data_IF_852209102630
#
_entry.id   IF_852209102630
#
_cell.length_a   1.000
_cell.length_b   1.000
_cell.length_c   1.000
_cell.angle_alpha   90.00
_cell.angle_beta   90.00
_cell.angle_gamma   90.00
#
_symmetry.space_group_name_H-M   'P 1'
#
loop_
_entity.id
_entity.type
_entity.pdbx_description
1 polymer ?
#
# COMPACT_ATOMS: atom_id res chain seq x y z
N UNK A 1 41.00 -19.51 51.53
CA UNK A 1 41.06 -19.13 50.45
C UNK A 1 39.51 -19.93 49.65
N UNK A 2 38.49 -19.67 50.26
CA UNK A 2 36.81 -20.07 49.35
C UNK A 2 35.51 -18.79 49.93
N UNK A 3 36.17 -18.13 50.38
CA UNK A 3 34.85 -16.67 50.80
C UNK A 3 35.09 -15.26 49.95
N UNK A 4 35.61 -15.43 48.96
CA UNK A 4 35.82 -13.77 48.52
C UNK A 4 35.73 -13.76 46.87
N UNK A 5 34.97 -15.03 46.31
CA UNK A 5 34.74 -14.91 45.02
C UNK A 5 33.06 -14.91 44.49
N UNK A 6 32.35 -14.45 45.59
CA UNK A 6 30.55 -14.37 45.60
C UNK A 6 30.18 -13.26 45.95
N UNK A 7 31.23 -12.13 45.94
CA UNK A 7 30.70 -10.81 46.35
C UNK A 7 31.03 -9.56 45.55
N UNK A 8 31.29 -9.84 44.49
CA UNK A 8 32.38 -8.49 43.50
C UNK A 8 31.16 -8.91 42.28
N UNK A 9 30.27 -10.07 41.89
CA UNK A 9 29.35 -10.09 40.91
C UNK A 9 28.14 -9.22 41.00
N UNK A 10 27.81 -9.25 42.30
CA UNK A 10 26.24 -8.53 42.94
C UNK A 10 25.92 -6.54 42.63
N UNK A 11 27.31 -6.28 42.20
CA UNK A 11 27.15 -4.76 42.59
C UNK A 11 27.59 -4.24 41.04
N UNK A 12 28.31 -5.01 39.96
CA UNK A 12 28.68 -4.61 38.68
C UNK A 12 27.79 -4.98 37.32
N UNK A 13 26.41 -5.34 37.99
CA UNK A 13 25.23 -5.53 37.35
C UNK A 13 24.24 -4.52 37.12
N UNK A 14 24.05 -3.46 38.50
CA UNK A 14 23.21 -2.36 38.32
C UNK A 14 23.30 -1.55 37.98
N UNK A 15 24.34 -0.82 37.18
CA UNK A 15 24.90 0.78 36.81
C UNK A 15 25.38 0.60 34.79
N UNK A 16 24.94 -0.23 34.14
CA UNK A 16 25.36 -0.48 32.74
C UNK A 16 24.19 -0.63 31.83
N UNK A 17 22.78 -0.42 32.88
CA UNK A 17 21.61 -0.78 31.77
C UNK A 17 20.24 0.28 31.87
N UNK A 18 21.15 1.78 31.53
CA UNK A 18 19.65 2.31 30.83
C UNK A 18 19.94 3.34 29.52
N UNK A 19 21.26 2.93 29.30
CA UNK A 19 21.75 3.38 28.11
C UNK A 19 21.52 3.11 26.69
N UNK A 20 20.93 1.87 26.57
CA UNK A 20 20.37 1.33 25.33
C UNK A 20 19.19 1.44 24.54
N UNK A 21 18.72 1.65 25.45
CA UNK A 21 16.97 2.10 25.31
C UNK A 21 16.25 3.05 24.18
N UNK A 22 17.34 3.91 23.80
CA UNK A 22 17.45 5.32 22.81
C UNK A 22 17.45 5.21 21.37
N UNK A 23 17.56 3.99 21.28
CA UNK A 23 17.45 3.29 19.43
C UNK A 23 16.11 2.98 18.95
N UNK A 24 15.25 3.67 19.11
CA UNK A 24 14.41 3.35 17.73
C UNK A 24 14.35 5.06 17.54
N UNK A 25 15.11 5.34 16.77
CA UNK A 25 14.90 6.91 15.66
C UNK A 25 13.19 6.78 15.50
N UNK A 26 12.91 8.50 15.70
CA UNK A 26 11.34 8.71 15.44
C UNK A 26 11.35 7.80 13.85
N UNK A 27 10.84 7.17 13.46
CA UNK A 27 10.27 6.66 11.72
C UNK A 27 10.08 7.94 11.82
N UNK A 28 11.08 8.35 10.69
CA UNK A 28 10.48 9.72 9.61
C UNK A 28 9.30 8.99 9.30
N UNK A 29 8.35 10.51 9.35
CA UNK A 29 6.95 10.43 8.82
C UNK A 29 7.42 10.85 6.94
N UNK A 30 7.76 9.81 6.40
CA UNK A 30 8.48 9.82 4.88
C UNK A 30 7.20 10.79 4.32
N UNK A 31 7.34 11.78 3.85
CA UNK A 31 6.34 13.15 3.28
C UNK A 31 5.64 12.14 2.00
N UNK A 32 4.70 11.62 2.21
CA UNK A 32 3.99 11.05 0.54
C UNK A 32 4.04 11.90 0.28
N UNK A 33 3.85 11.84 -1.17
CA UNK A 33 3.35 13.15 -2.20
C UNK A 33 2.76 12.01 -3.22
N UNK A 34 1.78 13.30 -3.84
CA UNK A 34 0.96 12.38 -5.35
C UNK A 34 2.10 12.43 -5.78
N UNK A 35 2.02 10.50 -6.25
CA UNK A 35 2.55 10.22 -8.03
C UNK A 35 1.87 10.08 -8.75
N UNK A 36 0.70 10.47 -8.98
CA UNK A 36 -0.27 9.69 -10.05
C UNK A 36 -0.26 11.11 -11.43
N UNK A 37 0.81 11.65 -11.56
CA UNK A 37 0.72 12.50 -12.83
C UNK A 37 1.16 11.84 -14.14
N UNK A 38 0.46 12.08 -14.99
CA UNK A 38 0.77 11.60 -16.33
C UNK A 38 -0.25 10.39 -16.18
N UNK A 39 -1.25 9.67 -15.60
CA UNK A 39 -1.92 8.41 -15.20
C UNK A 39 -2.69 8.09 -16.36
N UNK A 40 -2.72 7.53 -16.96
CA UNK A 40 -3.78 7.01 -18.34
C UNK A 40 -4.50 5.67 -17.30
N UNK A 41 -6.00 6.10 -17.81
CA UNK A 41 -7.00 4.82 -16.76
C UNK A 41 -7.95 4.41 -18.38
N UNK A 42 -7.78 3.05 -18.20
CA UNK A 42 -8.61 1.89 -19.44
C UNK A 42 -9.30 1.24 -18.83
N UNK A 43 -10.48 1.59 -19.57
CA UNK A 43 -11.61 0.22 -19.31
C UNK A 43 -11.64 -1.18 -19.92
N UNK A 44 -12.23 -2.01 -19.16
CA UNK A 44 -11.75 -3.31 -19.81
C UNK A 44 -13.38 -4.48 -19.38
N UNK A 45 -13.73 -4.94 -20.56
CA UNK A 45 -15.02 -6.08 -19.98
C UNK A 45 -14.26 -6.89 -19.33
N UNK A 46 -14.71 -7.85 -18.46
CA UNK A 46 -13.96 -9.31 -18.40
C UNK A 46 -14.61 -10.23 -19.55
N UNK A 47 -14.30 -10.96 -19.81
CA UNK A 47 -14.43 -11.94 -21.46
C UNK A 47 -15.72 -12.93 -21.14
N UNK A 48 -15.91 -13.16 -20.01
CA UNK A 48 -17.34 -13.95 -19.56
C UNK A 48 -18.29 -12.79 -18.74
N UNK A 49 -18.31 -11.66 -19.00
CA UNK A 49 -19.30 -10.57 -18.83
C UNK A 49 -19.66 -10.65 -17.47
N UNK A 50 -18.76 -10.90 -16.39
CA UNK A 50 -19.57 -10.91 -15.14
C UNK A 50 -18.56 -10.13 -14.45
N UNK A 51 -18.03 -9.28 -14.41
CA UNK A 51 -17.41 -8.05 -14.03
C UNK A 51 -16.54 -6.99 -14.98
N UNK A 52 -15.91 -5.89 -14.13
CA UNK A 52 -15.53 -4.62 -14.50
C UNK A 52 -14.06 -4.91 -14.28
N UNK A 53 -13.11 -4.40 -15.33
CA UNK A 53 -11.67 -4.07 -14.72
C UNK A 53 -11.20 -2.96 -15.17
N UNK A 54 -10.96 -2.41 -14.49
CA UNK A 54 -9.92 -0.88 -14.50
C UNK A 54 -8.73 -0.70 -14.25
N UNK A 55 -7.78 -0.50 -15.04
CA UNK A 55 -6.74 -0.04 -15.00
C UNK A 55 -6.06 1.17 -15.14
N UNK A 56 -4.89 1.76 -14.03
CA UNK A 56 -4.37 2.93 -14.21
C UNK A 56 -2.86 2.92 -14.31
N UNK A 57 -2.30 2.99 -15.56
CA UNK A 57 -0.82 3.20 -15.66
C UNK A 57 -0.02 4.66 -15.62
N UNK A 58 0.68 4.16 -15.18
CA UNK A 58 1.69 5.65 -15.09
C UNK A 58 2.71 5.11 -15.76
N UNK A 59 3.26 6.66 -16.68
CA UNK A 59 3.83 6.75 -17.50
C UNK A 59 5.29 6.15 -17.12
N UNK A 60 6.00 5.45 -15.83
CA UNK A 60 6.77 5.44 -15.31
C UNK A 60 6.67 4.32 -14.00
N UNK A 61 7.89 3.69 -13.47
CA UNK A 61 7.39 2.88 -12.26
C UNK A 61 7.67 3.71 -11.39
N UNK A 62 6.69 3.70 -10.22
CA UNK A 62 7.23 4.76 -9.17
C UNK A 62 7.22 3.97 -7.65
N UNK A 63 7.28 4.71 -6.72
CA UNK A 63 7.46 3.68 -5.75
C UNK A 63 6.06 4.19 -4.60
N UNK A 64 4.88 3.58 -4.96
CA UNK A 64 3.69 3.64 -3.98
C UNK A 64 3.80 3.27 -2.34
N UNK A 65 2.83 3.98 -1.46
CA UNK A 65 3.19 3.89 -0.48
C UNK A 65 1.41 3.66 0.09
N UNK A 66 0.60 4.14 -0.35
CA UNK A 66 -1.13 4.57 -0.64
C UNK A 66 -1.46 4.65 -1.80
N UNK A 67 -3.03 3.71 -1.99
CA UNK A 67 -3.74 4.35 -2.68
C UNK A 67 -4.84 4.48 -2.10
N UNK A 68 -5.64 5.22 -3.16
CA UNK A 68 -6.98 5.81 -2.54
C UNK A 68 -8.02 5.72 -3.63
N UNK A 69 -9.04 5.05 -3.50
CA UNK A 69 -9.90 4.61 -4.41
C UNK A 69 -11.09 5.69 -4.05
N UNK A 70 -11.54 5.94 -4.75
CA UNK A 70 -12.37 7.23 -4.85
C UNK A 70 -13.73 6.86 -5.44
N UNK A 71 -15.07 6.36 -5.24
CA UNK A 71 -16.29 5.65 -5.93
C UNK A 71 -17.26 6.72 -5.13
N UNK A 72 -18.59 6.22 -6.34
CA UNK A 72 -19.35 6.52 -5.59
C UNK A 72 -20.23 5.85 -3.81
N UNK A 73 -20.62 6.37 -2.76
CA UNK A 73 -20.44 5.32 -1.63
C UNK A 73 -21.85 4.98 -1.59
N UNK A 74 -23.29 5.70 -2.44
CA UNK A 74 -24.47 4.68 -3.03
C UNK A 74 -24.24 3.89 -3.42
N UNK A 75 -23.43 3.29 -4.55
CA UNK A 75 -23.29 1.95 -5.25
C UNK A 75 -21.94 1.58 -4.52
N UNK A 76 -22.35 0.90 -3.14
CA UNK A 76 -20.95 0.35 -2.59
C UNK A 76 -19.89 -0.48 -3.94
N UNK A 77 -19.17 -1.00 -3.66
CA UNK A 77 -17.70 -1.47 -4.36
C UNK A 77 -18.24 -3.02 -3.93
N UNK A 78 -18.49 -4.10 -4.61
CA UNK A 78 -18.30 -5.44 -4.02
C UNK A 78 -17.72 -6.06 -4.72
N UNK A 79 -16.98 -7.46 -4.04
CA UNK A 79 -15.80 -8.49 -4.30
C UNK A 79 -14.47 -7.28 -5.48
N UNK A 80 -13.83 -6.68 -4.68
CA UNK A 80 -13.32 -5.93 -5.26
C UNK A 80 -11.54 -6.71 -4.61
N UNK A 81 -11.12 -6.53 -6.16
CA UNK A 81 -9.30 -7.22 -6.05
C UNK A 81 -8.85 -6.29 -6.41
N UNK A 82 -7.54 -5.56 -6.04
CA UNK A 82 -6.78 -4.87 -6.49
C UNK A 82 -5.02 -5.28 -6.37
N UNK A 83 -4.69 -5.49 -7.99
CA UNK A 83 -3.60 -5.77 -8.15
C UNK A 83 -2.45 -4.55 -9.13
N UNK A 84 -1.55 -4.78 -8.60
CA UNK A 84 -0.26 -4.24 -9.18
C UNK A 84 0.39 -5.31 -9.64
N UNK A 85 0.92 -4.00 -10.84
CA UNK A 85 2.18 -4.74 -11.73
C UNK A 85 3.26 -5.05 -11.83
N UNK A 86 4.09 -6.09 -11.60
CA UNK A 86 5.45 -6.36 -11.24
C UNK A 86 6.89 -6.77 -12.54
N UNK A 87 5.36 -7.19 -13.71
CA UNK A 87 6.29 -7.33 -14.91
C UNK A 87 5.40 -6.89 -15.65
N UNK A 88 5.80 -7.28 -17.21
CA UNK A 88 4.91 -6.75 -18.55
C UNK A 88 3.57 -7.60 -17.91
N UNK A 89 3.60 -9.00 -17.72
CA UNK A 89 2.35 -9.86 -17.43
C UNK A 89 2.20 -10.31 -16.28
N UNK A 90 2.74 -9.83 -15.28
CA UNK A 90 2.95 -10.60 -14.16
C UNK A 90 2.51 -9.32 -12.98
N UNK A 91 0.90 -9.45 -12.42
CA UNK A 91 0.12 -9.16 -11.24
C UNK A 91 0.14 -9.69 -10.61
N UNK A 92 0.41 -8.83 -9.17
CA UNK A 92 0.33 -9.27 -7.62
C UNK A 92 -1.36 -8.47 -6.92
N UNK A 93 -1.46 -9.67 -6.49
CA UNK A 93 -2.74 -9.19 -5.61
C UNK A 93 -2.12 -8.17 -4.66
N UNK A 94 -2.79 -7.14 -4.63
CA UNK A 94 -2.38 -6.06 -3.46
C UNK A 94 -3.48 -5.93 -2.06
N UNK A 95 -4.68 -6.17 -2.70
CA UNK A 95 -6.00 -5.90 -1.21
C UNK A 95 -7.32 -6.92 -2.33
N UNK A 96 -7.62 -8.09 -1.53
CA UNK A 96 -8.76 -8.54 -1.89
C UNK A 96 -9.89 -8.22 -0.79
N UNK A 97 -10.89 -8.04 -1.42
CA UNK A 97 -12.21 -7.47 -0.34
C UNK A 97 -13.34 -8.33 -1.21
N UNK A 98 -14.01 -8.78 -0.01
CA UNK A 98 -15.79 -9.80 -1.10
C UNK A 98 -16.63 -8.83 0.02
N UNK A 99 -16.09 -7.92 0.86
CA UNK A 99 -17.44 -7.11 1.76
C UNK A 99 -18.17 -5.72 1.31
N UNK A 100 -18.67 -5.20 0.82
CA UNK A 100 -19.12 -4.08 0.63
C UNK A 100 -18.19 -3.42 0.92
N UNK A 101 -17.64 -2.03 -0.15
CA UNK A 101 -16.84 -0.78 0.33
C UNK A 101 -18.04 0.29 0.74
N UNK A 102 -18.63 0.85 1.51
CA UNK A 102 -19.49 2.17 1.68
C UNK A 102 -18.39 3.45 2.20
N UNK A 103 -17.24 3.08 1.77
CA UNK A 103 -16.54 4.94 2.66
C UNK A 103 -15.90 4.96 1.51
N UNK A 104 -15.82 6.10 1.23
CA UNK A 104 -14.39 6.96 -0.15
C UNK A 104 -14.42 8.01 0.34
N UNK A 105 -12.82 8.07 0.27
CA UNK A 105 -11.74 6.98 -0.36
C UNK A 105 -11.74 5.69 0.80
N UNK A 106 -11.59 4.92 -0.28
CA UNK A 106 -11.12 3.66 0.57
C UNK A 106 -9.30 3.60 0.00
N UNK A 107 -8.83 3.43 1.50
CA UNK A 107 -7.38 3.30 1.87
C UNK A 107 -6.67 2.10 1.96
N UNK A 108 -5.57 1.94 0.97
CA UNK A 108 -4.94 0.94 0.62
C UNK A 108 -3.49 1.34 1.20
N UNK A 109 -2.83 0.89 2.49
CA UNK A 109 -1.69 1.32 2.87
C UNK A 109 -0.80 0.26 2.09
N UNK A 110 0.06 -0.18 1.33
CA UNK A 110 0.75 -1.20 0.77
C UNK A 110 1.73 -0.33 0.19
N UNK A 111 3.07 -0.77 0.64
CA UNK A 111 4.23 -0.44 0.17
C UNK A 111 4.51 -1.10 -0.73
N UNK A 112 4.79 -0.20 -2.39
CA UNK A 112 5.15 -1.30 -3.12
C UNK A 112 5.78 -1.00 -4.93
N UNK A 113 6.65 -1.05 -5.40
CA UNK A 113 7.16 -0.17 -6.70
C UNK A 113 6.81 -0.92 -7.72
N UNK A 114 5.46 -0.16 -8.50
CA UNK A 114 4.66 -0.20 -9.88
C UNK A 114 4.66 1.25 -10.76
N UNK A 115 4.15 0.04 -11.87
CA UNK A 115 3.91 1.21 -13.00
C UNK A 115 2.24 1.08 -13.88
N UNK A 116 1.87 0.40 -12.78
CA UNK A 116 0.32 0.06 -13.40
C UNK A 116 -0.42 -0.66 -11.95
N UNK A 117 -1.94 0.05 -11.90
CA UNK A 117 -2.56 -0.80 -10.47
C UNK A 117 -4.00 -0.99 -11.14
N UNK A 118 -4.48 -2.35 -11.05
CA UNK A 118 -5.71 -3.19 -11.98
C UNK A 118 -6.82 -2.83 -10.63
N UNK A 119 -7.76 -2.92 -10.96
CA UNK A 119 -8.98 -3.00 -10.20
C UNK A 119 -9.49 -3.91 -10.66
N UNK A 120 -10.17 -5.27 -10.63
CA UNK A 120 -11.11 -6.14 -10.56
C UNK A 120 -12.19 -6.11 -10.01
N UNK A 121 -13.60 -5.97 -10.05
CA UNK A 121 -14.92 -6.10 -9.49
C UNK A 121 -15.58 -7.27 -10.03
N UNK A 122 -15.90 -8.52 -9.48
CA UNK A 122 -16.58 -9.10 -9.88
C UNK A 122 -17.92 -9.01 -9.02
N UNK A 123 -19.48 -8.92 -10.20
CA UNK A 123 -20.66 -9.13 -9.87
C UNK A 123 -21.44 -10.61 -10.81
N UNK A 124 -21.52 -11.24 -10.28
CA UNK A 124 -23.14 -12.42 -9.89
C UNK A 124 -24.32 -11.70 -10.62
N UNK A 125 -24.40 -10.25 -10.21
CA UNK A 125 -25.80 -9.97 -10.06
C UNK A 125 -25.40 -9.00 -11.13
N UNK A 126 -24.93 -8.10 -12.19
CA UNK A 126 -24.82 -7.28 -13.22
C UNK A 126 -24.96 -6.13 -12.21
N UNK A 127 -24.57 -5.50 -11.39
CA UNK A 127 -24.89 -4.18 -10.66
C UNK A 127 -23.15 -4.52 -10.30
N UNK A 128 -22.58 -3.70 -10.89
CA UNK A 128 -21.20 -3.41 -10.53
C UNK A 128 -20.08 -1.97 -10.33
N UNK A 129 -20.80 -1.67 -9.46
CA UNK A 129 -20.24 -0.10 -8.37
C UNK A 129 -18.85 0.26 -9.72
N UNK A 130 -18.67 1.73 -9.69
CA UNK A 130 -18.30 2.34 -10.72
C UNK A 130 -17.05 2.83 -9.88
N UNK A 131 -15.45 3.38 -10.19
CA UNK A 131 -14.49 3.58 -9.73
C UNK A 131 -14.15 4.93 -10.17
N UNK A 132 -14.86 6.06 -9.84
CA UNK A 132 -14.20 6.94 -10.42
C UNK A 132 -12.82 7.67 -10.79
N UNK A 133 -12.02 7.76 -9.89
CA UNK A 133 -10.29 7.80 -9.74
C UNK A 133 -9.44 7.03 -8.62
N UNK A 134 -8.32 7.01 -8.77
CA UNK A 134 -7.43 6.27 -7.94
C UNK A 134 -6.46 7.59 -7.76
N UNK A 135 -5.86 7.74 -6.22
CA UNK A 135 -5.20 8.79 -6.19
C UNK A 135 -3.54 7.95 -5.62
N UNK A 136 -2.65 7.97 -6.38
CA UNK A 136 -1.92 7.22 -5.66
C UNK A 136 -0.46 8.11 -4.81
N UNK A 137 -0.43 7.72 -3.82
CA UNK A 137 1.17 8.59 -3.14
C UNK A 137 2.17 7.56 -3.20
N UNK A 138 3.40 8.11 -2.63
CA UNK A 138 4.77 7.60 -2.83
C UNK A 138 5.50 8.46 -2.13
N UNK A 139 7.03 8.00 -2.17
CA UNK A 139 7.91 8.77 -2.00
C UNK A 139 8.63 9.94 -3.19
N UNK A 140 9.04 10.95 -2.66
CA UNK A 140 9.09 12.43 -3.71
C UNK A 140 10.33 11.77 -4.71
N UNK A 141 10.38 11.14 -5.66
CA UNK A 141 11.58 11.09 -6.63
C UNK A 141 12.33 12.39 -6.44
N UNK A 142 13.40 12.36 -5.89
CA UNK A 142 14.61 13.45 -6.20
C UNK A 142 14.98 13.32 -7.52
N UNK A 143 14.30 13.98 -8.56
CA UNK A 143 14.80 14.48 -9.60
C UNK A 143 16.28 14.91 -9.31
N UNK A 144 16.85 14.77 -9.25
CA UNK A 144 18.59 15.18 -9.39
C UNK A 144 18.68 15.49 -10.50
N UNK A 145 18.47 17.18 -10.84
CA UNK A 145 19.02 17.90 -11.74
C UNK A 145 20.35 17.96 -11.52
N UNK A 146 20.96 17.22 -12.45
CA UNK A 146 22.33 17.72 -12.40
C UNK A 146 22.69 19.05 -13.86
#
# INVERSE_FOLDING_TARGET
MTRLKNSIYSTFAFVLLPFVMLGCLSMAAQNTVRVDGGMTQTFEMSEGGTGAIQKWILPERRSISRIEIHFDPIEPLRNMTVYARMGEDNWRVVKAIKTPVRTSPYIIRAPLSTDAIRVVLSSSMGVTGMIDRIVLYGAESNTSTE
#
